data_IF_784835003674
#
_entry.id   IF_784835003674
#
_cell.length_a   1.000
_cell.length_b   1.000
_cell.length_c   1.000
_cell.angle_alpha   90.00
_cell.angle_beta   90.00
_cell.angle_gamma   90.00
#
_symmetry.space_group_name_H-M   'P 1'
#
loop_
_entity.id
_entity.type
_entity.pdbx_description
1 polymer ?
#
# COMPACT_ATOMS: atom_id res chain seq x y z
N UNK A 1 -25.27 2.39 7.96
CA UNK A 1 -24.18 1.50 7.60
C UNK A 1 -22.71 2.16 7.11
N UNK A 2 -21.79 2.18 7.72
CA UNK A 2 -20.58 2.67 6.80
C UNK A 2 -20.09 1.89 5.75
N UNK A 3 -19.68 3.05 4.90
CA UNK A 3 -19.73 2.61 3.27
C UNK A 3 -18.71 1.99 3.40
N UNK A 4 -18.23 1.15 2.25
CA UNK A 4 -17.25 0.41 1.49
C UNK A 4 -16.04 1.02 1.51
N UNK A 5 -16.64 2.58 0.67
CA UNK A 5 -15.75 3.36 0.09
C UNK A 5 -14.91 4.25 1.34
N UNK A 6 -15.40 4.29 2.53
CA UNK A 6 -14.48 4.78 3.61
C UNK A 6 -13.67 3.67 3.93
N UNK A 7 -13.63 2.72 4.46
CA UNK A 7 -12.97 1.37 4.58
C UNK A 7 -11.79 1.41 3.51
N UNK A 8 -12.32 1.77 2.34
CA UNK A 8 -10.95 1.15 1.33
C UNK A 8 -9.78 2.92 1.65
N UNK A 9 -10.81 3.82 1.70
CA UNK A 9 -10.22 5.43 1.56
C UNK A 9 -9.38 5.05 2.95
N UNK A 10 -9.86 4.19 3.96
CA UNK A 10 -9.11 4.21 5.29
C UNK A 10 -7.99 3.26 5.22
N UNK A 11 -8.18 2.18 4.37
CA UNK A 11 -7.15 1.29 4.09
C UNK A 11 -5.73 2.56 3.31
N UNK A 12 -6.19 2.81 2.22
CA UNK A 12 -5.29 3.78 1.32
C UNK A 12 -4.08 4.91 2.31
N UNK A 13 -5.01 5.26 2.96
CA UNK A 13 -4.52 6.34 4.24
C UNK A 13 -3.53 5.81 4.81
N UNK A 14 -3.71 4.68 5.45
CA UNK A 14 -2.96 3.82 5.99
C UNK A 14 -1.56 3.50 5.77
N UNK A 15 -1.54 2.88 4.38
CA UNK A 15 -0.62 2.67 3.66
C UNK A 15 -0.15 3.63 3.15
N UNK A 16 -0.41 4.97 2.48
CA UNK A 16 0.25 6.25 2.29
C UNK A 16 0.74 6.74 3.84
N UNK A 17 0.04 6.39 4.72
CA UNK A 17 1.27 6.93 5.98
C UNK A 17 2.23 5.86 6.61
N UNK A 18 2.12 4.59 6.46
CA UNK A 18 3.52 4.18 6.65
C UNK A 18 4.43 4.41 5.85
N UNK A 19 4.07 4.26 4.25
CA UNK A 19 4.94 4.80 3.36
C UNK A 19 5.82 6.24 3.55
N UNK A 20 4.83 7.51 4.01
CA UNK A 20 5.59 8.61 4.50
C UNK A 20 6.65 8.31 5.65
N UNK A 21 6.13 7.69 6.61
CA UNK A 21 6.83 7.28 7.53
C UNK A 21 8.21 6.76 7.41
N UNK A 22 8.12 5.49 6.29
CA UNK A 22 9.14 5.16 6.06
C UNK A 22 10.21 5.75 4.96
N UNK A 23 9.94 7.08 4.93
CA UNK A 23 10.52 7.54 3.36
C UNK A 23 10.34 7.05 2.08
N UNK A 24 9.44 6.27 1.61
CA UNK A 24 9.60 5.42 0.11
C UNK A 24 8.66 6.32 -0.46
N UNK A 25 9.12 6.34 -1.58
CA UNK A 25 8.17 6.61 -2.95
C UNK A 25 7.54 5.55 -3.77
N UNK A 26 6.61 5.81 -4.38
CA UNK A 26 6.40 4.74 -5.18
C UNK A 26 6.91 4.02 -6.20
N UNK A 27 7.72 4.45 -6.27
CA UNK A 27 9.11 4.21 -7.21
C UNK A 27 9.64 2.87 -6.75
N UNK A 28 9.96 3.60 -5.26
CA UNK A 28 10.96 2.96 -4.14
C UNK A 28 10.28 1.35 -3.73
N UNK A 29 8.64 1.64 -3.75
CA UNK A 29 8.10 0.51 -3.29
C UNK A 29 7.84 -0.20 -4.54
N UNK A 30 7.80 -0.19 -5.88
CA UNK A 30 7.93 -0.94 -7.03
C UNK A 30 8.99 -1.73 -6.84
N UNK A 31 9.91 -1.38 -6.75
CA UNK A 31 11.37 -2.23 -6.52
C UNK A 31 11.55 -2.66 -5.10
N UNK A 32 10.71 -2.36 -4.01
CA UNK A 32 10.82 -3.23 -2.86
C UNK A 32 10.03 -4.63 -3.31
N UNK A 33 8.94 -4.26 -3.75
CA UNK A 33 7.64 -5.34 -4.14
C UNK A 33 8.64 -6.78 -5.08
N UNK A 34 9.36 -5.91 -5.69
CA UNK A 34 10.10 -6.87 -6.43
C UNK A 34 10.88 -7.79 -6.57
N UNK A 35 11.23 -7.14 -5.20
CA UNK A 35 12.49 -7.71 -4.74
C UNK A 35 11.71 -9.05 -3.91
N UNK A 36 10.87 -9.05 -3.39
CA UNK A 36 10.18 -10.13 -2.54
C UNK A 36 9.04 -11.03 -3.77
N UNK A 37 9.02 -10.43 -4.95
CA UNK A 37 8.60 -11.64 -5.82
C UNK A 37 7.63 -11.19 -6.54
N UNK A 38 6.99 -9.85 -6.15
CA UNK A 38 5.66 -9.59 -6.46
C UNK A 38 6.37 -8.21 -7.52
N UNK A 39 5.54 -8.63 -8.48
CA UNK A 39 5.76 -7.34 -9.48
C UNK A 39 4.63 -6.60 -9.80
N UNK A 40 4.77 -5.52 -9.70
CA UNK A 40 3.86 -4.10 -9.62
C UNK A 40 4.20 -2.96 -10.12
N UNK A 41 4.09 -2.24 -11.24
CA UNK A 41 4.55 -0.95 -11.62
C UNK A 41 3.92 0.20 -10.95
N UNK A 42 5.15 1.41 -11.00
CA UNK A 42 4.71 2.20 -10.05
C UNK A 42 3.94 2.91 -10.35
N UNK A 43 3.19 3.13 -11.96
CA UNK A 43 2.24 3.61 -12.18
C UNK A 43 0.80 2.99 -11.79
N UNK A 44 0.74 1.45 -11.79
CA UNK A 44 -0.44 0.51 -11.20
C UNK A 44 -0.53 1.33 -9.48
N UNK A 45 0.63 1.11 -8.65
CA UNK A 45 0.63 1.33 -7.17
C UNK A 45 -0.12 2.73 -7.43
N UNK A 46 0.14 3.84 -7.76
CA UNK A 46 0.08 5.36 -8.14
C UNK A 46 -1.49 5.15 -7.72
N UNK A 47 -2.05 4.52 -8.94
CA UNK A 47 -4.01 4.36 -9.22
C UNK A 47 -3.93 3.40 -8.36
N UNK A 48 -3.95 2.63 -7.45
CA UNK A 48 -4.23 1.66 -6.24
C UNK A 48 -4.66 2.38 -5.44
N UNK A 49 -3.63 3.17 -5.23
CA UNK A 49 -4.01 4.26 -3.99
C UNK A 49 -4.77 5.62 -4.01
N UNK A 50 -4.74 6.03 -5.31
CA UNK A 50 -5.24 6.86 -5.73
C UNK A 50 -7.07 6.77 -5.45
N UNK A 51 -7.13 5.73 -6.04
CA UNK A 51 -8.87 5.28 -6.17
C UNK A 51 -9.24 4.53 -4.47
N UNK A 52 -8.05 3.95 -3.32
CA UNK A 52 -7.66 3.49 -2.43
C UNK A 52 -8.71 1.73 -2.79
N UNK A 53 -8.71 1.28 -3.72
CA UNK A 53 -8.89 0.43 -4.27
C UNK A 53 -8.29 -0.74 -4.47
N UNK A 54 -7.80 -1.71 -3.82
CA UNK A 54 -6.86 -2.59 -4.16
C UNK A 54 -7.42 -3.81 -3.05
N UNK A 55 -7.04 -4.75 -3.45
CA UNK A 55 -6.83 -6.28 -2.57
C UNK A 55 -6.06 -5.90 -1.22
N UNK A 56 -6.71 -6.90 0.10
CA UNK A 56 -6.17 -7.26 1.02
C UNK A 56 -5.03 -7.49 0.59
N UNK A 57 -4.53 -8.51 0.04
CA UNK A 57 -3.49 -9.25 -0.49
C UNK A 57 -2.26 -8.08 -0.70
N UNK A 58 -2.49 -7.29 -2.01
CA UNK A 58 -1.90 -6.01 -1.76
C UNK A 58 -1.29 -5.28 -1.12
N UNK A 59 -2.33 -4.76 0.35
CA UNK A 59 -1.93 -4.14 1.19
C UNK A 59 -0.98 -4.64 1.80
N UNK A 60 -0.97 -6.20 2.39
CA UNK A 60 0.02 -7.04 3.17
C UNK A 60 0.97 -7.13 1.99
N UNK A 61 1.38 -6.90 1.00
CA UNK A 61 2.64 -7.30 0.31
C UNK A 61 3.66 -6.11 0.29
N UNK A 62 2.52 -4.93 0.32
CA UNK A 62 3.07 -3.49 0.54
C UNK A 62 3.82 -3.37 2.29
N UNK A 63 3.31 -3.51 2.96
CA UNK A 63 3.46 -3.65 4.36
C UNK A 63 4.47 -4.65 4.77
N UNK A 64 4.91 -5.63 4.25
CA UNK A 64 5.48 -6.30 4.38
C UNK A 64 7.34 -6.03 3.52
N UNK A 65 6.84 -5.40 1.95
CA UNK A 65 8.07 -5.16 1.62
C UNK A 65 8.72 -3.80 2.40
N UNK A 66 7.79 -2.85 2.74
CA UNK A 66 8.66 -1.70 3.87
C UNK A 66 9.02 -1.89 5.03
N UNK A 67 8.82 -3.42 5.70
CA UNK A 67 9.01 -3.91 6.43
C UNK A 67 8.05 -3.22 8.12
N UNK A 68 7.22 -3.26 7.61
CA UNK A 68 5.57 -2.64 8.52
C UNK A 68 5.32 -4.66 9.35
N UNK A 69 5.58 -4.55 10.47
CA UNK A 69 5.16 -6.15 11.15
C UNK A 69 3.55 -5.69 12.20
N UNK A 70 3.66 -4.57 12.58
CA UNK A 70 2.24 -3.94 13.34
C UNK A 70 1.57 -3.26 13.08
N UNK A 71 0.54 -3.74 12.83
CA UNK A 71 -1.03 -2.40 12.22
C UNK A 71 -1.93 -2.37 12.81
N UNK A 72 -1.67 -0.67 13.47
CA UNK A 72 -2.55 -0.14 13.88
C UNK A 72 -3.60 -0.02 13.41
N UNK A 73 -4.79 0.13 13.42
CA UNK A 73 -6.71 0.94 13.19
C UNK A 73 -6.67 1.69 14.20
#
# INVERSE_FOLDING_TARGET
>A
MPEKDEYEAKAARILKGHLKTAGVTYKELAVKLEAIGIHEKEVNIRNKLARGKFSAAFLFYCLEAIGVRDLRL
#
